data_IF_027685349992
#
_entry.id   IF_027685349992
#
_cell.length_a   1.000
_cell.length_b   1.000
_cell.length_c   1.000
_cell.angle_alpha   90.00
_cell.angle_beta   90.00
_cell.angle_gamma   90.00
#
_symmetry.space_group_name_H-M   'P 1'
#
loop_
_entity.id
_entity.type
_entity.pdbx_description
1 polymer ?
#
# COMPACT_ATOMS: atom_id res chain seq x y z
N UNK A 1 7.54 6.10 -4.43
CA UNK A 1 7.86 6.10 -2.97
C UNK A 1 7.75 4.72 -2.68
N UNK A 2 8.28 4.33 -2.08
CA UNK A 2 8.11 2.64 -1.57
C UNK A 2 7.72 2.24 0.04
N UNK A 3 6.71 1.38 0.29
CA UNK A 3 5.86 1.68 1.84
C UNK A 3 6.20 0.37 1.98
N UNK A 4 6.97 -0.09 2.73
CA UNK A 4 6.72 -1.44 3.50
C UNK A 4 6.61 -1.14 5.30
N UNK A 5 5.34 -1.08 5.82
CA UNK A 5 5.20 -0.84 6.92
C UNK A 5 5.31 -2.10 7.75
N UNK A 6 5.35 -1.90 9.28
CA UNK A 6 5.24 -3.04 10.15
C UNK A 6 4.05 -3.92 9.86
N UNK A 7 4.09 -5.14 10.41
CA UNK A 7 2.78 -6.08 10.04
C UNK A 7 1.51 -5.54 10.62
N UNK A 8 1.65 -4.55 11.23
CA UNK A 8 -0.05 -4.11 11.44
C UNK A 8 -0.43 -2.97 11.10
N UNK A 9 0.33 -2.77 9.78
CA UNK A 9 -0.28 -2.05 8.69
C UNK A 9 0.34 -0.22 9.31
N UNK A 10 0.05 0.61 8.58
CA UNK A 10 0.79 1.91 8.69
C UNK A 10 -0.38 2.61 9.77
N UNK A 11 0.72 3.04 10.61
CA UNK A 11 -0.11 4.21 11.72
C UNK A 11 -0.97 5.27 11.38
N UNK A 12 -2.03 5.75 11.40
CA UNK A 12 -2.91 6.84 10.79
C UNK A 12 -2.29 7.65 10.77
N UNK A 13 -1.28 8.13 11.35
CA UNK A 13 -0.67 9.77 11.59
C UNK A 13 0.29 9.47 10.19
N UNK A 14 0.76 8.41 10.05
CA UNK A 14 1.87 7.79 9.31
C UNK A 14 1.39 8.22 7.73
N UNK A 15 0.00 7.95 7.80
CA UNK A 15 -0.62 7.73 6.19
C UNK A 15 -1.02 9.00 5.88
N UNK A 16 -1.30 9.49 6.69
CA UNK A 16 -1.73 11.32 7.00
C UNK A 16 -0.14 12.04 6.18
N UNK A 17 0.45 11.91 6.47
CA UNK A 17 2.27 12.10 5.99
C UNK A 17 2.09 11.85 5.07
N UNK A 18 2.31 10.66 4.89
CA UNK A 18 2.63 9.94 2.77
C UNK A 18 1.51 10.31 1.86
N UNK A 19 0.20 10.59 2.73
CA UNK A 19 -0.82 11.59 1.89
C UNK A 19 -0.19 12.99 1.17
N UNK A 20 0.26 13.68 2.27
CA UNK A 20 0.11 15.20 2.16
C UNK A 20 1.32 15.02 1.29
N UNK A 21 2.52 14.22 1.63
CA UNK A 21 3.44 14.21 0.70
C UNK A 21 3.32 14.09 -0.78
N UNK A 22 2.24 14.01 -1.33
CA UNK A 22 1.73 13.71 -2.63
C UNK A 22 2.65 12.94 -3.61
N UNK A 23 3.01 12.31 -3.28
CA UNK A 23 3.81 11.52 -4.41
C UNK A 23 3.27 10.65 -5.77
N UNK A 24 3.09 10.75 -6.56
CA UNK A 24 2.35 9.98 -7.75
C UNK A 24 2.45 8.79 -7.64
N UNK A 25 3.38 8.02 -7.26
CA UNK A 25 2.89 6.72 -7.35
C UNK A 25 3.47 6.06 -5.73
N UNK A 26 2.46 5.62 -5.45
CA UNK A 26 3.40 4.06 -3.95
C UNK A 26 3.18 2.97 -4.46
N UNK A 27 4.41 2.19 -4.01
CA UNK A 27 4.49 0.79 -3.70
C UNK A 27 4.75 0.71 -2.60
N UNK A 28 3.35 -0.42 -1.90
CA UNK A 28 3.52 -0.91 -0.92
C UNK A 28 3.56 -2.58 -0.39
N UNK A 29 4.19 -2.29 0.39
CA UNK A 29 4.62 -4.22 0.59
C UNK A 29 4.10 -4.32 1.84
N UNK A 30 2.70 -5.88 1.86
CA UNK A 30 2.79 -5.96 3.21
C UNK A 30 2.82 -7.27 3.47
N UNK A 31 3.29 -7.57 4.19
CA UNK A 31 3.05 -9.34 4.55
C UNK A 31 1.57 -9.73 5.27
N UNK A 32 0.89 -8.79 5.58
CA UNK A 32 -0.82 -8.80 6.07
C UNK A 32 -2.04 -8.72 5.84
N UNK A 33 -2.77 -9.04 4.95
CA UNK A 33 -3.73 -8.69 4.11
C UNK A 33 -4.68 -7.95 4.98
N UNK A 34 -5.15 -8.34 6.31
CA UNK A 34 -5.61 -7.60 6.34
C UNK A 34 -5.30 -6.08 7.28
N UNK A 35 -4.42 -6.10 7.29
CA UNK A 35 -3.45 -4.41 7.51
C UNK A 35 -3.47 -3.66 6.06
N UNK A 36 -3.07 -4.54 4.80
CA UNK A 36 -3.03 -3.87 3.78
C UNK A 36 -4.31 -3.24 3.37
N UNK A 37 -5.59 -4.04 3.68
CA UNK A 37 -7.06 -3.66 2.95
C UNK A 37 -7.03 -2.78 3.60
N UNK A 38 -7.00 -2.39 4.95
CA UNK A 38 -7.62 -1.58 5.82
C UNK A 38 -7.00 -0.05 5.32
N UNK A 39 -5.28 -0.33 4.97
CA UNK A 39 -4.82 0.62 4.47
C UNK A 39 -4.89 1.67 2.97
N UNK A 40 -5.06 0.11 2.12
CA UNK A 40 -5.66 0.93 0.91
C UNK A 40 -6.95 1.43 0.52
N UNK A 41 -8.03 0.97 1.92
CA UNK A 41 -9.14 1.84 1.89
C UNK A 41 -9.01 3.37 2.21
N UNK A 42 -7.95 3.78 3.05
CA UNK A 42 -7.84 4.87 3.27
C UNK A 42 -7.03 5.56 2.10
N UNK A 43 -5.57 5.17 2.00
CA UNK A 43 -5.55 5.85 0.60
C UNK A 43 -6.49 6.09 -0.73
N UNK A 44 -7.38 5.25 -0.96
CA UNK A 44 -8.39 5.13 -1.88
C UNK A 44 -9.42 5.55 -1.50
N UNK A 45 -9.37 6.24 -0.49
CA UNK A 45 -10.58 7.61 0.18
C UNK A 45 -9.69 9.05 -0.18
N UNK A 46 -8.76 8.80 -0.37
CA UNK A 46 -7.70 10.01 -0.38
C UNK A 46 -7.34 10.58 -1.64
N UNK A 47 -7.77 10.00 -2.78
CA UNK A 47 -7.70 9.74 -4.25
C UNK A 47 -6.48 8.92 -5.06
N UNK A 48 -6.20 7.47 -4.11
CA UNK A 48 -5.16 6.80 -4.76
C UNK A 48 -5.98 5.37 -5.36
N UNK A 49 -5.68 5.42 -6.53
CA UNK A 49 -5.89 4.05 -7.46
C UNK A 49 -5.32 2.66 -7.13
N UNK A 50 -5.46 1.66 -7.05
CA UNK A 50 -5.05 0.31 -6.83
C UNK A 50 -4.55 -0.11 -8.62
N UNK A 51 -3.45 0.34 -8.98
CA UNK A 51 -3.30 -0.38 -10.37
C UNK A 51 -3.10 -1.92 -10.00
N UNK A 52 -2.59 -2.15 -9.40
CA UNK A 52 -1.43 -3.43 -9.70
C UNK A 52 -1.05 -4.07 -8.12
N UNK A 53 -1.59 -5.32 -8.63
CA UNK A 53 -1.69 -6.30 -6.86
C UNK A 53 -0.70 -7.58 -7.26
N UNK A 54 0.07 -7.64 -6.27
CA UNK A 54 0.79 -8.91 -6.97
C UNK A 54 1.06 -9.98 -5.48
N UNK A 55 0.89 -10.90 -5.57
CA UNK A 55 1.44 -11.77 -4.63
C UNK A 55 2.52 -12.38 -5.23
N UNK A 56 3.65 -12.55 -3.68
CA UNK A 56 4.90 -13.17 -4.17
C UNK A 56 5.15 -14.16 -2.47
N UNK A 57 5.75 -15.15 -3.67
CA UNK A 57 5.67 -16.51 -2.25
C UNK A 57 7.68 -16.17 -1.68
N UNK A 58 7.60 -16.14 -1.07
CA UNK A 58 8.87 -15.85 -0.21
C UNK A 58 9.79 -17.13 -0.48
N UNK A 59 11.14 -16.84 -0.97
CA UNK A 59 11.77 -18.21 -1.35
C UNK A 59 13.01 -18.42 -0.35
N UNK A 60 13.52 -19.33 0.39
CA UNK A 60 13.17 -20.86 0.39
C UNK A 60 11.22 -20.99 1.37
N UNK A 61 10.34 -21.81 1.00
CA UNK A 61 9.04 -21.77 1.35
C UNK A 61 9.42 -21.25 2.95
N UNK A 62 8.50 -20.37 3.00
CA UNK A 62 8.09 -19.83 4.68
C UNK A 62 6.68 -19.68 4.51
N UNK A 63 6.32 -19.26 5.51
CA UNK A 63 4.81 -19.39 6.04
C UNK A 63 4.15 -17.89 5.48
N UNK A 64 5.24 -17.14 5.26
CA UNK A 64 4.73 -15.82 4.33
C UNK A 64 4.95 -15.56 3.44
N UNK A 65 3.94 -14.79 3.32
CA UNK A 65 3.64 -14.50 1.82
C UNK A 65 3.32 -12.33 1.49
N UNK A 66 4.28 -12.53 1.10
CA UNK A 66 3.59 -10.75 0.66
C UNK A 66 3.20 -10.38 -0.28
N UNK A 67 2.70 -9.19 0.07
CA UNK A 67 1.44 -8.93 -1.29
C UNK A 67 2.05 -7.28 -1.77
N UNK A 68 2.19 -7.22 -3.00
CA UNK A 68 2.87 -5.90 -3.26
C UNK A 68 1.63 -5.07 -4.56
N UNK A 69 1.35 -3.98 -3.53
CA UNK A 69 0.47 -3.48 -4.52
C UNK A 69 1.17 -1.70 -4.60
N UNK A 70 0.74 -1.28 -6.09
CA UNK A 70 1.24 -0.22 -6.78
C UNK A 70 0.22 0.61 -6.79
N UNK A 71 -0.19 1.58 -6.37
CA UNK A 71 -1.22 2.75 -6.38
C UNK A 71 -0.73 4.27 -7.02
N UNK A 72 -1.51 4.68 -7.88
CA UNK A 72 -0.90 5.70 -8.20
C UNK A 72 -2.06 7.13 -7.79
N UNK A 73 -2.05 7.89 -7.67
CA UNK A 73 -2.96 9.04 -7.54
C UNK A 73 -3.76 9.67 -8.47
N UNK A 74 -4.74 9.20 -8.67
CA UNK A 74 -6.31 9.90 -9.25
C UNK A 74 -5.90 11.41 -9.89
N UNK A 75 -5.98 10.95 -11.09
CA UNK A 75 -5.92 12.51 -11.69
C UNK A 75 -7.73 12.93 -11.78
N UNK A 76 -7.69 14.16 -11.29
CA UNK A 76 -9.24 14.46 -10.99
C UNK A 76 -9.92 15.10 -12.26
N UNK A 77 -9.22 15.19 -13.26
CA UNK A 77 -9.17 15.88 -14.96
C UNK A 77 -10.01 14.58 -15.63
N UNK A 78 -9.58 13.37 -14.89
CA UNK A 78 -9.53 12.27 -15.61
C UNK A 78 -11.13 11.38 -15.46
#
# INVERSE_FOLDING_TARGET
IIVDPPRDGIHPKAIGKIIAFGAPEIVYVSCKPTSLARDLEIFQQEGYQVERVKLMDMFPRTVHVETVCLLSKGNPNK
#
